data_IF_926958594913
#
_entry.id   IF_926958594913
#
_cell.length_a   1.000
_cell.length_b   1.000
_cell.length_c   1.000
_cell.angle_alpha   90.00
_cell.angle_beta   90.00
_cell.angle_gamma   90.00
#
_symmetry.space_group_name_H-M   'P 1'
#
loop_
_entity.id
_entity.type
_entity.pdbx_description
1 polymer ?
#
# COMPACT_ATOMS: atom_id res chain seq x y z
N UNK A 1 -4.31 -11.88 28.66
CA UNK A 1 -3.74 -11.53 27.58
C UNK A 1 -4.57 -10.43 26.86
N UNK A 2 -3.97 -9.16 26.63
CA UNK A 2 -4.53 -8.38 26.14
C UNK A 2 -4.66 -8.44 24.37
N UNK A 3 -6.13 -8.59 24.21
CA UNK A 3 -5.83 -8.69 22.79
C UNK A 3 -5.77 -7.66 21.86
N UNK A 4 -5.09 -7.81 20.88
CA UNK A 4 -4.55 -6.80 19.99
C UNK A 4 -5.83 -6.03 18.82
N UNK A 5 -6.07 -4.89 18.41
CA UNK A 5 -7.04 -4.13 17.75
C UNK A 5 -7.21 -4.69 17.25
N UNK A 6 -7.82 -5.24 16.15
CA UNK A 6 -7.81 -5.73 14.28
C UNK A 6 -8.53 -4.60 13.51
N UNK A 7 -7.41 -4.36 12.80
CA UNK A 7 -7.46 -3.36 11.77
C UNK A 7 -6.99 -3.83 10.54
N UNK A 8 -7.60 -3.00 9.38
CA UNK A 8 -7.17 -3.41 8.04
C UNK A 8 -6.02 -2.48 7.62
N UNK A 9 -4.97 -3.30 7.19
CA UNK A 9 -3.49 -2.43 7.09
C UNK A 9 -3.26 -2.09 5.31
N UNK A 10 -3.61 -1.08 5.22
CA UNK A 10 -4.00 -0.38 4.02
C UNK A 10 -2.50 0.07 3.56
N UNK A 11 -1.84 0.24 2.31
CA UNK A 11 -1.16 0.37 0.68
C UNK A 11 -1.59 1.23 -0.22
N UNK A 12 -1.47 2.58 0.28
CA UNK A 12 -1.81 3.16 -0.96
C UNK A 12 -0.70 3.58 -1.86
N UNK A 13 -0.61 3.18 -3.10
CA UNK A 13 0.20 3.32 -4.71
C UNK A 13 0.41 4.33 -5.33
N UNK A 14 0.89 5.54 -4.81
CA UNK A 14 0.88 6.85 -5.93
C UNK A 14 1.39 6.57 -7.14
N UNK A 15 0.79 6.41 -8.06
CA UNK A 15 1.82 6.12 -9.44
C UNK A 15 2.33 7.11 -10.22
N UNK A 16 1.91 8.27 -10.02
CA UNK A 16 2.31 9.30 -10.43
C UNK A 16 3.39 10.25 -10.23
N UNK A 17 3.74 10.14 -8.55
CA UNK A 17 5.03 10.44 -7.49
C UNK A 17 5.84 9.03 -7.73
N UNK A 18 5.31 8.23 -7.99
CA UNK A 18 6.00 6.73 -7.62
C UNK A 18 6.56 6.38 -6.08
N UNK A 19 5.59 6.62 -5.36
CA UNK A 19 5.53 7.09 -3.69
C UNK A 19 4.49 6.00 -3.33
N UNK A 20 5.15 4.86 -1.97
CA UNK A 20 4.00 4.53 -1.24
C UNK A 20 3.99 5.25 -0.04
N UNK A 21 2.26 4.99 0.60
CA UNK A 21 2.03 5.33 1.63
C UNK A 21 1.18 3.76 2.30
N UNK A 22 1.75 3.81 3.81
CA UNK A 22 1.32 2.57 4.75
C UNK A 22 0.16 3.12 5.62
N UNK A 23 -1.23 2.82 6.09
CA UNK A 23 -2.11 3.05 7.15
C UNK A 23 -2.41 2.12 8.11
N UNK A 24 -3.04 1.99 9.36
CA UNK A 24 -4.37 1.57 9.74
C UNK A 24 -5.60 2.28 9.11
N UNK A 25 -6.33 1.10 9.30
CA UNK A 25 -7.69 1.36 8.96
C UNK A 25 -8.72 0.52 10.10
N UNK A 26 -9.55 0.71 11.34
CA UNK A 26 -9.87 0.31 11.86
C UNK A 26 -11.31 -0.15 11.96
N UNK A 27 -11.76 -1.13 12.24
CA UNK A 27 -13.12 -1.98 11.95
C UNK A 27 -14.36 -0.90 11.82
N UNK A 28 -14.04 0.39 12.62
CA UNK A 28 -15.21 1.54 12.73
C UNK A 28 -14.77 2.59 11.73
N UNK A 29 -14.22 2.32 10.80
CA UNK A 29 -13.21 3.28 9.59
C UNK A 29 -12.68 4.52 10.04
N UNK A 30 -12.13 4.32 11.74
CA UNK A 30 -11.43 5.27 11.80
C UNK A 30 -9.56 5.14 11.25
N UNK A 31 -8.93 6.34 10.25
CA UNK A 31 -7.89 6.24 9.78
C UNK A 31 -6.88 6.45 10.59
N UNK A 32 -5.45 5.74 10.24
CA UNK A 32 -4.74 6.47 11.35
C UNK A 32 -3.58 5.82 10.03
N UNK A 33 -2.82 7.09 9.49
CA UNK A 33 -1.87 7.49 9.09
C UNK A 33 -0.51 6.84 9.51
N UNK A 34 0.65 6.35 8.68
CA UNK A 34 1.66 5.82 9.70
C UNK A 34 2.77 5.90 9.23
N UNK A 35 3.32 5.42 8.12
CA UNK A 35 4.60 5.92 7.13
C UNK A 35 4.36 6.13 5.25
N UNK A 36 5.06 6.99 5.13
CA UNK A 36 4.93 7.21 3.94
C UNK A 36 6.87 7.31 3.04
N UNK A 37 6.40 6.88 1.88
CA UNK A 37 7.88 7.45 1.29
C UNK A 37 8.51 8.43 0.84
N UNK A 38 9.52 8.97 0.39
CA UNK A 38 9.44 10.04 -0.88
C UNK A 38 8.85 9.81 -1.65
N UNK A 39 9.15 10.79 -2.98
CA UNK A 39 8.57 11.12 -4.30
C UNK A 39 9.37 9.80 -4.89
N UNK A 40 9.34 8.92 -6.08
CA UNK A 40 10.48 8.84 -6.40
C UNK A 40 10.88 6.78 -6.35
N UNK A 41 10.41 6.55 -4.48
CA UNK A 41 10.85 5.18 -4.18
C UNK A 41 10.87 4.48 -5.03
N UNK A 42 9.59 4.32 -5.68
CA UNK A 42 9.46 3.20 -6.98
C UNK A 42 9.87 3.36 -8.12
N UNK A 43 10.46 4.36 -8.50
CA UNK A 43 11.29 4.79 -9.60
C UNK A 43 12.32 3.62 -10.26
N UNK A 44 12.61 2.42 -9.80
CA UNK A 44 13.82 1.32 -9.86
C UNK A 44 13.07 0.43 -10.39
N UNK A 45 11.30 0.75 -10.57
CA UNK A 45 10.64 -0.29 -11.83
C UNK A 45 10.80 -0.01 -12.95
N UNK A 46 10.89 1.62 -13.29
CA UNK A 46 10.52 2.42 -14.22
C UNK A 46 12.30 1.77 -15.68
N UNK A 47 11.58 1.27 -16.25
CA UNK A 47 12.72 0.64 -17.56
C UNK A 47 13.34 -0.34 -17.58
N UNK A 48 12.76 -1.03 -16.67
CA UNK A 48 13.73 -2.29 -16.12
C UNK A 48 12.68 -3.38 -16.82
N UNK A 49 13.35 -4.31 -17.20
CA UNK A 49 12.32 -5.62 -17.26
C UNK A 49 11.91 -6.23 -16.75
N UNK A 50 10.48 -6.82 -17.56
CA UNK A 50 9.06 -7.21 -16.50
C UNK A 50 9.39 -8.10 -15.55
N UNK A 51 10.34 -8.80 -15.59
CA UNK A 51 10.22 -9.78 -14.67
C UNK A 51 10.88 -8.99 -13.08
N UNK A 52 11.92 -8.21 -13.52
CA UNK A 52 12.91 -7.21 -12.64
C UNK A 52 12.09 -6.32 -12.08
N UNK A 53 10.91 -5.89 -12.50
CA UNK A 53 10.02 -5.22 -12.43
C UNK A 53 9.02 -5.50 -11.38
N UNK A 54 8.22 -6.89 -11.92
CA UNK A 54 7.53 -8.00 -10.67
C UNK A 54 8.31 -7.62 -9.50
N UNK A 55 9.83 -8.80 -9.74
CA UNK A 55 10.35 -8.47 -8.51
C UNK A 55 11.13 -7.41 -7.55
N UNK A 56 11.22 -6.26 -8.35
CA UNK A 56 11.41 -5.03 -7.54
C UNK A 56 9.94 -4.47 -6.49
N UNK A 57 8.84 -4.74 -7.38
CA UNK A 57 7.64 -4.20 -6.99
C UNK A 57 7.42 -5.39 -5.95
N UNK A 58 7.56 -6.49 -5.83
CA UNK A 58 7.29 -7.40 -4.55
C UNK A 58 8.21 -6.96 -3.38
N UNK A 59 9.29 -7.41 -4.22
CA UNK A 59 9.91 -6.68 -2.78
C UNK A 59 9.93 -5.53 -1.89
N UNK A 60 9.46 -4.56 -2.64
CA UNK A 60 9.78 -3.66 -2.26
C UNK A 60 8.02 -3.50 -1.51
N UNK A 61 7.21 -3.79 -1.98
CA UNK A 61 5.65 -3.83 -0.94
C UNK A 61 5.65 -4.66 -0.21
N UNK A 62 6.75 -5.63 0.23
CA UNK A 62 6.51 -6.66 1.12
C UNK A 62 7.40 -5.81 2.39
N UNK A 63 8.54 -5.06 1.77
CA UNK A 63 9.13 -3.86 2.59
C UNK A 63 8.04 -2.86 3.70
N UNK A 64 7.39 -2.25 2.70
CA UNK A 64 6.10 -1.61 3.14
C UNK A 64 5.71 -2.02 4.17
N UNK A 65 4.48 -3.48 3.92
CA UNK A 65 4.01 -4.02 4.95
C UNK A 65 4.58 -4.29 6.22
N UNK A 66 6.03 -4.56 6.12
CA UNK A 66 6.66 -5.29 7.06
C UNK A 66 6.61 -3.62 8.53
N UNK A 67 6.77 -2.51 7.45
CA UNK A 67 7.04 -1.17 7.99
C UNK A 67 5.58 -0.97 8.75
N UNK A 68 4.41 -1.10 7.91
CA UNK A 68 3.24 -0.71 8.55
C UNK A 68 2.64 -1.99 9.60
N UNK A 69 3.38 -3.08 9.59
CA UNK A 69 2.93 -4.32 10.94
C UNK A 69 3.86 -3.51 12.09
N UNK A 70 4.78 -3.08 11.64
CA UNK A 70 5.80 -2.65 13.09
C UNK A 70 5.56 -1.69 13.37
N UNK A 71 5.02 -0.44 13.02
CA UNK A 71 3.87 0.53 13.39
C UNK A 71 2.69 0.12 14.40
N UNK A 72 2.47 -0.87 13.54
CA UNK A 72 0.80 -1.32 14.54
C UNK A 72 0.82 -2.15 15.74
N UNK A 73 2.14 -3.13 15.38
CA UNK A 73 2.44 -3.34 16.82
C UNK A 73 2.83 -2.78 18.27
N UNK A 74 3.70 -1.66 17.56
CA UNK A 74 3.26 -0.52 19.02
C UNK A 74 2.38 0.26 19.12
N UNK A 75 1.21 -0.03 18.56
CA UNK A 75 0.09 0.48 18.86
C UNK A 75 -0.97 -0.31 19.09
N UNK A 76 -0.56 -1.19 19.86
CA UNK A 76 -1.31 -2.89 19.99
C UNK A 76 -2.33 -3.14 19.17
N UNK A 77 -2.33 -2.56 17.96
CA UNK A 77 -2.73 -3.12 16.72
C UNK A 77 -2.49 -4.33 15.72
N UNK A 78 -3.27 -4.68 15.23
CA UNK A 78 -3.01 -6.19 14.39
C UNK A 78 -3.24 -6.39 13.15
N UNK A 79 -2.68 -6.33 12.09
CA UNK A 79 -3.77 -6.53 10.57
C UNK A 79 -4.21 -7.85 10.43
N UNK A 80 -5.87 -7.81 10.49
CA UNK A 80 -7.09 -8.44 9.83
C UNK A 80 -7.03 -9.17 8.36
N UNK A 81 -7.01 -7.73 7.77
CA UNK A 81 -6.93 -8.14 6.14
C UNK A 81 -5.71 -6.54 5.62
N UNK A 82 -5.11 -7.17 5.04
CA UNK A 82 -4.17 -6.76 4.10
C UNK A 82 -4.78 -5.83 2.36
N UNK A 83 -5.08 -4.02 2.76
CA UNK A 83 -5.88 -3.75 1.52
C UNK A 83 -4.29 -3.12 0.77
N UNK A 84 -4.27 -3.34 -0.81
CA UNK A 84 -3.51 -2.25 -1.55
C UNK A 84 -4.58 -1.54 -2.02
N UNK A 85 -4.47 -0.25 -2.42
CA UNK A 85 -4.71 0.27 -3.20
C UNK A 85 -4.09 1.75 -4.40
N UNK A 86 -3.67 1.24 -5.80
CA UNK A 86 -3.39 2.53 -6.32
C UNK A 86 -4.02 2.93 -6.63
N UNK A 87 -3.40 4.23 -7.47
CA UNK A 87 -4.37 5.34 -8.16
C UNK A 87 -4.37 5.46 -9.50
N UNK A 88 -3.81 3.84 -10.07
CA UNK A 88 -4.03 3.53 -11.65
C UNK A 88 -3.08 2.13 -11.72
N UNK A 89 -2.74 1.74 -13.13
CA UNK A 89 -1.91 0.84 -13.48
C UNK A 89 -0.43 1.42 -13.16
N UNK A 90 0.61 0.66 -13.45
CA UNK A 90 1.61 1.43 -13.10
C UNK A 90 1.71 1.59 -15.25
N UNK A 91 1.90 2.56 -14.92
CA UNK A 91 1.80 3.36 -16.05
C UNK A 91 2.93 3.16 -17.73
N UNK A 92 4.44 3.00 -16.69
CA UNK A 92 5.07 3.10 -17.21
C UNK A 92 5.75 1.69 -17.50
N UNK A 93 4.84 0.73 -17.74
CA UNK A 93 5.01 -0.76 -17.36
C UNK A 93 4.56 -1.32 -18.57
N UNK A 94 4.12 -2.83 -18.73
CA UNK A 94 3.37 -3.59 -18.96
C UNK A 94 2.34 -3.32 -18.67
N UNK A 95 0.82 -3.43 -18.95
CA UNK A 95 -0.49 -3.49 -18.65
C UNK A 95 -0.54 -4.59 -17.65
N UNK A 96 -0.25 -5.56 -17.89
CA UNK A 96 -0.01 -6.81 -17.27
C UNK A 96 0.64 -6.85 -15.41
N UNK A 97 1.60 -6.21 -16.57
CA UNK A 97 2.38 -5.67 -14.45
C UNK A 97 0.88 -6.01 -13.27
N UNK A 98 0.58 -4.88 -13.28
CA UNK A 98 -0.35 -4.41 -11.64
C UNK A 98 -1.14 -5.75 -11.63
N UNK A 99 -1.30 -6.17 -12.04
CA UNK A 99 -2.21 -7.58 -12.37
C UNK A 99 -1.57 -8.84 -11.92
N UNK A 100 0.02 -9.00 -12.38
CA UNK A 100 0.98 -9.88 -11.81
C UNK A 100 1.40 -9.40 -10.28
N UNK A 101 1.68 -8.41 -10.13
CA UNK A 101 1.84 -8.18 -8.81
C UNK A 101 0.82 -8.16 -7.44
N UNK A 102 -0.31 -8.45 -7.94
CA UNK A 102 -1.17 -8.35 -7.39
C UNK A 102 -1.40 -10.04 -6.91
N UNK A 103 -1.88 -10.49 -7.81
CA UNK A 103 -1.98 -11.76 -7.88
C UNK A 103 -0.58 -12.51 -6.96
N UNK A 104 0.45 -12.27 -7.12
CA UNK A 104 1.65 -12.55 -6.28
C UNK A 104 0.86 -12.43 -4.62
N UNK A 105 0.68 -11.68 -4.48
CA UNK A 105 0.50 -11.11 -2.83
C UNK A 105 -0.72 -11.79 -1.95
N UNK A 106 -1.55 -11.65 -3.26
CA UNK A 106 -3.05 -12.89 -2.80
C UNK A 106 -2.58 -14.70 -2.89
N UNK A 107 -1.73 -14.82 -3.38
CA UNK A 107 -1.28 -16.40 -3.57
C UNK A 107 -0.38 -16.74 -2.21
N UNK A 108 0.18 -15.96 -1.89
CA UNK A 108 1.65 -16.07 -1.72
C UNK A 108 1.15 -15.33 0.35
N UNK A 109 0.36 -14.66 0.57
CA UNK A 109 0.29 -13.98 1.93
C UNK A 109 -1.27 -14.79 2.28
N UNK A 110 -0.96 -15.97 3.11
CA UNK A 110 -2.39 -16.60 3.53
C UNK A 110 -3.30 -16.10 4.91
N UNK A 111 -2.50 -15.30 5.34
CA UNK A 111 -2.28 -14.99 6.60
C UNK A 111 -1.72 -13.33 7.31
N UNK A 112 -2.41 -12.26 7.38
CA UNK A 112 -4.10 -12.05 7.03
C UNK A 112 -4.03 -11.81 5.01
N UNK A 113 -5.56 -11.93 4.89
CA UNK A 113 -6.24 -11.95 3.29
C UNK A 113 -5.76 -10.67 2.61
N UNK A 114 -5.81 -10.72 1.76
CA UNK A 114 -5.01 -9.93 0.49
C UNK A 114 -6.30 -9.16 -0.60
N UNK A 115 -6.32 -8.20 -0.42
CA UNK A 115 -6.86 -7.38 -1.60
C UNK A 115 -6.08 -6.52 -2.27
N UNK A 116 -6.08 -6.51 -3.44
CA UNK A 116 -5.91 -5.38 -4.36
C UNK A 116 -6.81 -4.37 -5.16
N UNK A 117 -6.97 -3.63 -4.93
CA UNK A 117 -7.68 -2.60 -6.26
C UNK A 117 -6.69 -1.63 -6.58
N UNK A 118 -7.44 -1.03 -8.00
CA UNK A 118 -7.21 0.20 -8.45
C UNK A 118 -7.98 1.23 -8.61
N UNK A 119 -7.89 2.48 -8.20
CA UNK A 119 -8.89 3.52 -8.22
C UNK A 119 -8.33 4.29 -9.33
N UNK A 120 -8.86 4.88 -10.71
CA UNK A 120 -8.42 5.65 -11.59
C UNK A 120 -7.76 7.13 -11.14
N UNK A 121 -7.02 8.07 -10.66
CA UNK A 121 -6.84 9.54 -10.58
C UNK A 121 -7.54 9.70 -8.51
N UNK A 122 -7.74 8.81 -8.09
CA UNK A 122 -7.95 8.61 -7.08
C UNK A 122 -7.60 9.43 -5.70
N UNK A 123 -6.83 10.18 -6.07
CA UNK A 123 -6.01 10.48 -4.76
C UNK A 123 -5.61 11.77 -5.52
N UNK A 124 -5.98 12.53 -6.32
CA UNK A 124 -5.85 13.41 -7.02
C UNK A 124 -7.38 14.70 -6.96
N UNK A 125 -8.40 14.54 -7.09
CA UNK A 125 -9.56 15.30 -6.99
C UNK A 125 -10.63 14.94 -6.08
N UNK A 126 -10.45 14.84 -4.62
CA UNK A 126 -11.07 14.79 -3.21
C UNK A 126 -12.65 14.18 -3.48
N UNK A 127 -12.79 13.18 -4.89
CA UNK A 127 -14.23 13.17 -4.84
C UNK A 127 -14.73 11.21 -4.51
N UNK A 128 -15.34 10.51 -4.50
CA UNK A 128 -15.48 9.58 -4.48
C UNK A 128 -14.20 8.58 -5.03
N UNK A 129 -14.14 7.60 -4.53
CA UNK A 129 -12.80 6.56 -4.90
C UNK A 129 -13.68 5.20 -5.47
N UNK A 130 -13.61 5.34 -6.69
CA UNK A 130 -13.95 4.00 -6.98
C UNK A 130 -13.55 2.58 -7.01
N UNK A 131 -13.32 1.92 -6.23
CA UNK A 131 -12.27 0.63 -6.48
C UNK A 131 -12.63 -0.17 -7.30
N UNK A 132 -11.83 -0.52 -7.62
CA UNK A 132 -12.04 -1.73 -9.07
C UNK A 132 -11.08 -2.46 -8.65
N UNK A 133 -11.32 -3.59 -8.11
CA UNK A 133 -10.98 -4.99 -7.91
C UNK A 133 -9.90 -5.51 -8.40
N UNK A 134 -8.82 -5.59 -8.50
CA UNK A 134 -7.55 -6.39 -9.18
C UNK A 134 -7.36 -7.97 -8.80
N UNK A 135 -7.12 -8.18 -7.55
CA UNK A 135 -6.73 -9.34 -7.28
C UNK A 135 -7.56 -9.85 -5.69
N UNK A 136 -7.99 -10.81 -5.07
CA UNK A 136 -8.34 -10.63 -3.59
C UNK A 136 -9.22 -10.76 -3.89
N UNK A 137 -9.80 -10.69 -2.08
CA UNK A 137 -10.76 -10.75 -1.95
C UNK A 137 -11.74 -9.90 -0.28
N UNK A 138 -12.35 -9.34 -0.58
CA UNK A 138 -12.18 -8.38 0.85
C UNK A 138 -13.87 -8.58 1.40
N UNK A 139 -13.96 -9.14 3.12
CA UNK A 139 -15.34 -9.42 3.55
C UNK A 139 -16.01 -7.66 3.81
N UNK A 140 -17.56 -8.52 2.98
CA UNK A 140 -18.32 -7.70 2.79
C UNK A 140 -18.43 -6.72 4.53
N UNK A 141 -18.34 -6.83 5.61
CA UNK A 141 -18.11 -6.29 6.40
C UNK A 141 -17.07 -5.29 6.71
N UNK A 142 -16.39 -4.96 6.09
CA UNK A 142 -14.76 -4.70 5.78
C UNK A 142 -15.48 -3.35 5.08
N UNK A 143 -16.22 -3.68 4.00
CA UNK A 143 -16.33 -2.27 2.79
C UNK A 143 -16.35 -1.03 3.64
N UNK A 144 -17.68 -1.00 4.03
CA UNK A 144 -17.68 0.33 5.25
C UNK A 144 -16.87 0.96 5.61
N UNK A 145 -16.04 0.24 6.62
CA UNK A 145 -14.67 0.55 7.28
C UNK A 145 -13.55 1.37 6.27
N UNK A 146 -13.31 0.10 5.28
CA UNK A 146 -12.45 1.20 4.34
C UNK A 146 -12.63 1.85 3.16
N UNK A 147 -13.81 2.22 3.32
CA UNK A 147 -14.48 3.70 2.68
C UNK A 147 -14.30 4.71 3.03
N UNK A 148 -14.50 4.65 4.13
CA UNK A 148 -14.68 5.59 5.53
C UNK A 148 -13.43 6.50 5.38
N UNK A 149 -12.80 5.07 5.80
CA UNK A 149 -11.34 4.97 5.78
C UNK A 149 -10.00 5.83 5.02
N UNK A 150 -10.46 5.32 3.63
CA UNK A 150 -9.32 5.32 2.37
C UNK A 150 -10.27 7.24 2.33
N UNK A 151 -11.27 7.38 2.15
CA UNK A 151 -11.60 9.15 2.25
C UNK A 151 -10.80 9.81 3.27
N UNK A 152 -10.14 9.16 4.39
CA UNK A 152 -9.79 10.37 5.41
C UNK A 152 -7.91 10.14 4.71
N UNK A 153 -7.58 8.68 4.78
CA UNK A 153 -6.67 8.77 4.17
C UNK A 153 -6.02 9.43 3.16
N UNK A 154 -6.78 9.62 1.84
CA UNK A 154 -6.37 10.49 0.46
C UNK A 154 -6.60 11.92 1.01
N UNK A 155 -7.51 12.67 1.46
CA UNK A 155 -7.70 13.72 2.40
C UNK A 155 -6.33 14.46 2.81
N UNK A 156 -5.39 13.46 3.41
CA UNK A 156 -4.06 13.24 4.33
C UNK A 156 -2.69 13.08 3.46
N UNK A 157 -2.85 12.69 2.09
CA UNK A 157 -1.88 12.74 1.18
C UNK A 157 -0.84 13.33 1.44
N UNK A 158 -1.87 14.88 0.73
CA UNK A 158 -1.47 16.18 0.71
C UNK A 158 -0.44 16.59 1.92
N UNK A 159 -0.99 16.50 3.08
CA UNK A 159 -0.36 16.74 4.61
C UNK A 159 1.17 15.55 4.87
N UNK A 160 2.31 16.61 4.93
CA UNK A 160 3.32 15.87 4.99
C UNK A 160 3.50 15.54 6.91
N UNK A 161 3.31 16.08 7.71
CA UNK A 161 3.08 16.40 8.53
C UNK A 161 2.02 15.21 9.08
N UNK A 162 1.38 14.71 8.71
CA UNK A 162 0.38 13.73 8.91
C UNK A 162 1.14 11.85 8.68
N UNK A 163 2.26 12.06 8.37
CA UNK A 163 2.47 10.69 8.09
C UNK A 163 4.28 10.67 8.39
N UNK A 164 4.82 9.66 8.89
CA UNK A 164 6.38 9.03 9.56
C UNK A 164 6.97 8.93 8.14
N UNK A 165 7.99 9.80 7.53
CA UNK A 165 8.57 9.49 6.26
C UNK A 165 9.83 8.44 6.67
N UNK A 166 9.43 7.33 5.86
CA UNK A 166 10.43 6.14 5.77
C UNK A 166 12.23 6.93 5.21
N UNK A 167 12.57 6.05 6.64
CA UNK A 167 14.41 6.29 5.98
C UNK A 167 14.80 6.10 4.69
N UNK A 168 15.36 7.06 3.87
CA UNK A 168 15.69 6.25 2.68
C UNK A 168 16.89 5.31 3.02
N UNK A 169 16.63 4.45 2.09
CA UNK A 169 17.58 3.26 2.21
C UNK A 169 18.86 3.81 1.87
N UNK A 170 20.20 3.16 2.80
CA UNK A 170 21.20 3.18 2.87
C UNK A 170 21.37 3.20 1.51
N UNK A 171 22.26 4.01 0.43
CA UNK A 171 22.91 3.56 -1.08
C UNK A 171 23.89 2.20 -0.57
N UNK A 172 23.44 1.40 -0.89
CA UNK A 172 24.28 0.16 -0.73
C UNK A 172 25.95 0.73 -1.48
N UNK A 173 26.58 0.24 -1.00
CA UNK A 173 28.29 0.20 -1.18
C UNK A 173 28.29 0.09 -2.83
N UNK A 174 28.45 0.99 -3.31
CA UNK A 174 29.23 0.46 -4.86
C UNK A 174 30.10 -0.62 -4.72
N UNK A 175 30.34 -1.59 -6.47
CA UNK A 175 31.71 -2.38 -5.89
C UNK A 175 32.59 -1.54 -5.89
N UNK A 176 33.25 -1.69 -4.50
CA UNK A 176 35.20 -1.38 -4.53
C UNK A 176 35.36 -2.19 -5.63
N UNK A 177 35.68 -1.43 -6.99
CA UNK A 177 36.66 -2.13 -7.86
C UNK A 177 38.28 -2.12 -7.44
#
# INVERSE_FOLDING_TARGET
>A
MNAKEPVLLTVLIETAELRWYVAGISLTGEAAPLVRSESGNLKPYVGAEFDEQVSFLRHRLSGVLQRGCDRLWGRRKKPCHIVFVADGPFAQAPPELTRRVAEHFVDWMTSPPVVFFTSRHAFRDGGPLPLEQVAGRIDEAYRAPLASGLAVLVGALGDSNAWETAPPKPAGEGPQT
#
